data_IF_407211681711
#
_entry.id   IF_407211681711
#
_cell.length_a   1.000
_cell.length_b   1.000
_cell.length_c   1.000
_cell.angle_alpha   90.00
_cell.angle_beta   90.00
_cell.angle_gamma   90.00
#
_symmetry.space_group_name_H-M   'P 1'
#
loop_
_entity.id
_entity.type
_entity.pdbx_description
1 polymer ?
#
# COMPACT_ATOMS: atom_id res chain seq x y z
N UNK A 1 0.58 8.18 -13.20
CA UNK A 1 0.47 9.23 -12.49
C UNK A 1 0.49 11.28 -13.17
N UNK A 2 0.05 11.31 -14.19
CA UNK A 2 -0.54 12.34 -14.45
C UNK A 2 -1.74 13.21 -13.96
N UNK A 3 -1.78 14.57 -13.36
CA UNK A 3 -2.78 14.64 -12.47
C UNK A 3 -4.26 14.50 -13.33
N UNK A 4 -5.31 14.20 -12.69
CA UNK A 4 -6.35 13.57 -12.42
C UNK A 4 -7.77 14.23 -12.29
N UNK A 5 -7.10 15.57 -11.39
CA UNK A 5 -8.17 16.64 -10.14
C UNK A 5 -8.59 17.69 -11.24
N UNK A 6 -8.01 17.85 -12.26
CA UNK A 6 -7.72 19.46 -12.97
C UNK A 6 -6.70 20.26 -12.39
N UNK A 7 -6.26 19.72 -11.59
CA UNK A 7 -5.06 20.66 -11.28
C UNK A 7 -4.18 21.04 -12.14
N UNK A 8 -2.93 21.87 -11.83
CA UNK A 8 -1.98 22.33 -12.45
C UNK A 8 -1.07 20.82 -12.48
N UNK A 9 0.12 20.82 -13.99
CA UNK A 9 0.93 19.85 -14.32
C UNK A 9 2.15 20.41 -12.93
N UNK A 10 2.63 19.22 -12.81
CA UNK A 10 3.25 19.23 -11.30
C UNK A 10 4.96 19.70 -11.66
N UNK A 11 5.63 20.36 -11.44
CA UNK A 11 7.12 20.83 -11.42
C UNK A 11 7.93 20.02 -11.00
N UNK A 12 8.17 19.19 -11.30
CA UNK A 12 9.25 17.71 -10.40
C UNK A 12 10.30 18.25 -9.89
N UNK A 13 10.84 18.67 -8.55
CA UNK A 13 12.19 18.63 -8.29
C UNK A 13 13.37 18.04 -9.12
N UNK A 14 13.35 16.41 -9.13
CA UNK A 14 13.95 15.77 -9.59
C UNK A 14 13.19 14.23 -10.37
N UNK A 15 13.57 13.45 -11.00
CA UNK A 15 13.14 12.50 -11.63
C UNK A 15 13.95 11.20 -11.31
N UNK A 16 13.39 10.08 -11.10
CA UNK A 16 14.07 8.67 -10.21
C UNK A 16 13.14 7.69 -10.92
N UNK A 17 13.64 6.74 -10.80
CA UNK A 17 13.39 5.70 -11.55
C UNK A 17 12.16 4.95 -10.09
N UNK A 18 11.11 4.32 -10.87
CA UNK A 18 10.08 4.27 -9.85
C UNK A 18 10.55 2.62 -9.18
N UNK A 19 11.41 2.13 -9.68
CA UNK A 19 11.76 0.58 -9.60
C UNK A 19 12.44 0.65 -7.82
N UNK A 20 12.98 2.23 -7.72
CA UNK A 20 13.78 2.58 -6.20
C UNK A 20 14.91 1.64 -6.32
N UNK A 21 15.54 1.70 -4.93
CA UNK A 21 16.61 1.22 -4.49
C UNK A 21 16.46 -0.03 -3.57
N UNK A 22 17.11 -0.61 -3.19
CA UNK A 22 17.12 -1.63 -2.23
C UNK A 22 17.83 -1.33 -0.93
N UNK A 23 17.22 -1.32 0.10
CA UNK A 23 17.85 -0.73 1.20
C UNK A 23 18.80 -1.54 1.50
N UNK A 24 20.20 -1.00 2.06
CA UNK A 24 21.07 -1.73 2.65
C UNK A 24 20.85 -2.43 3.84
N UNK A 25 21.06 -3.55 4.23
CA UNK A 25 20.85 -3.92 5.58
C UNK A 25 21.38 -3.45 6.70
N UNK A 26 22.64 -3.09 6.39
CA UNK A 26 23.09 -2.51 7.47
C UNK A 26 22.97 -0.68 7.62
N UNK A 27 22.08 -0.10 6.99
CA UNK A 27 21.72 1.11 6.74
C UNK A 27 20.03 0.54 7.37
N UNK A 28 19.48 -0.23 7.88
CA UNK A 28 18.54 -0.01 8.31
C UNK A 28 18.89 0.00 10.14
N UNK A 29 17.12 0.84 10.39
CA UNK A 29 17.15 0.45 11.50
C UNK A 29 15.55 0.09 12.19
N UNK A 30 15.61 -0.73 13.30
CA UNK A 30 14.80 -1.10 13.50
C UNK A 30 13.18 -0.44 13.46
N UNK A 31 12.42 -0.84 12.73
CA UNK A 31 10.91 -0.50 13.10
C UNK A 31 10.92 -0.70 14.66
N UNK A 32 10.47 1.32 15.11
CA UNK A 32 10.43 1.64 17.15
C UNK A 32 8.93 2.96 16.64
N UNK A 33 8.53 2.68 18.03
CA UNK A 33 7.39 3.97 18.14
C UNK A 33 6.17 3.54 17.15
N UNK A 34 4.87 3.98 17.68
CA UNK A 34 3.33 3.40 17.84
C UNK A 34 3.28 4.56 16.51
N UNK A 35 2.59 4.28 15.95
CA UNK A 35 1.08 4.58 14.98
C UNK A 35 -0.03 4.26 15.39
N UNK A 36 -0.70 5.88 15.73
CA UNK A 36 -1.96 5.13 16.52
C UNK A 36 -3.05 5.43 15.21
N UNK A 37 -3.39 4.05 15.12
CA UNK A 37 -4.89 4.23 13.72
C UNK A 37 -5.84 4.60 13.92
N UNK A 38 -6.54 4.31 15.59
CA UNK A 38 -7.38 4.90 15.89
C UNK A 38 -8.61 3.90 16.39
N UNK A 39 -7.89 2.61 16.13
CA UNK A 39 -9.33 1.10 15.78
C UNK A 39 -8.13 0.34 16.71
N UNK A 40 -8.84 0.54 17.75
CA UNK A 40 -8.93 -0.57 19.08
C UNK A 40 -8.33 -2.08 18.95
N UNK A 41 -8.86 -2.60 17.65
CA UNK A 41 -8.04 -3.57 17.67
C UNK A 41 -7.14 -3.78 17.17
N UNK A 42 -6.57 -2.93 15.86
CA UNK A 42 -5.41 -3.03 15.81
C UNK A 42 -4.56 -1.97 17.06
N UNK A 43 -4.64 -1.06 17.54
CA UNK A 43 -3.72 0.14 18.52
C UNK A 43 -4.04 -1.27 19.67
N UNK A 44 -4.55 -1.82 19.95
CA UNK A 44 -4.62 -2.82 21.27
C UNK A 44 -4.10 -3.95 21.26
N UNK A 45 -4.50 -4.67 20.21
CA UNK A 45 -3.66 -6.11 19.53
C UNK A 45 -2.61 -6.13 19.01
N UNK A 46 -2.79 -5.56 17.68
CA UNK A 46 -2.03 -5.84 16.36
C UNK A 46 -1.18 -4.73 15.91
N UNK A 47 -0.89 -3.84 17.14
CA UNK A 47 0.09 -2.32 16.91
C UNK A 47 0.70 -2.04 15.81
N UNK A 48 0.59 -1.36 15.20
CA UNK A 48 1.13 -0.52 13.68
C UNK A 48 3.00 0.18 14.67
N UNK A 49 3.89 -0.33 14.13
CA UNK A 49 5.00 0.47 14.32
C UNK A 49 5.49 0.95 13.21
N UNK A 50 6.15 2.18 13.31
CA UNK A 50 7.07 3.21 12.24
C UNK A 50 7.91 2.06 11.12
N UNK A 51 7.59 2.05 9.88
CA UNK A 51 8.90 1.30 9.21
C UNK A 51 7.89 -0.01 9.40
N UNK A 52 6.93 -0.60 9.80
CA UNK A 52 6.66 -2.01 9.31
C UNK A 52 5.19 -1.97 8.53
N UNK A 53 5.54 -3.56 7.85
CA UNK A 53 4.66 -3.62 6.44
C UNK A 53 3.52 -4.90 7.06
N UNK A 54 2.44 -3.91 7.39
CA UNK A 54 1.09 -4.87 8.12
C UNK A 54 -0.04 -4.84 7.39
N UNK A 55 -0.26 -6.01 6.29
CA UNK A 55 -0.95 -5.96 5.32
C UNK A 55 -2.65 -6.21 6.48
N UNK A 56 -3.46 -5.93 5.79
CA UNK A 56 -5.31 -6.45 5.33
C UNK A 56 -5.50 -7.17 4.91
N UNK A 57 -5.75 -8.71 4.97
CA UNK A 57 -6.46 -9.38 4.81
C UNK A 57 -8.12 -9.54 4.78
N UNK A 58 -8.29 -9.04 3.57
CA UNK A 58 -10.17 -9.13 3.20
C UNK A 58 -10.61 -9.97 2.48
N UNK A 59 -11.80 -9.94 2.33
CA UNK A 59 -12.49 -10.95 1.31
C UNK A 59 -13.67 -10.32 0.15
N UNK A 60 -14.04 -10.48 -0.68
CA UNK A 60 -14.86 -9.66 -1.63
C UNK A 60 -16.24 -9.63 -0.58
N UNK A 61 -17.12 -8.09 -0.95
CA UNK A 61 -17.72 -7.65 -0.24
C UNK A 61 -17.81 -7.22 1.65
N UNK A 62 -16.30 -7.07 1.75
CA UNK A 62 -15.97 -7.08 3.39
C UNK A 62 -15.62 -5.53 3.04
N UNK A 63 -15.73 -4.80 4.39
CA UNK A 63 -15.81 -3.31 4.46
C UNK A 63 -14.26 -3.16 4.41
N UNK A 64 -13.42 -3.65 3.52
CA UNK A 64 -11.47 -2.91 3.62
C UNK A 64 -11.84 -2.07 3.31
N UNK A 65 -12.41 -1.18 2.10
CA UNK A 65 -12.45 0.24 1.91
C UNK A 65 -12.95 1.38 3.16
N UNK A 66 -13.73 0.90 4.06
CA UNK A 66 -14.16 1.73 5.00
C UNK A 66 -12.97 1.73 5.63
N UNK A 67 -12.41 0.57 6.35
CA UNK A 67 -11.32 0.05 6.82
C UNK A 67 -9.58 1.28 6.47
N UNK A 68 -9.79 1.13 5.30
CA UNK A 68 -8.50 1.78 4.47
C UNK A 68 -8.61 3.19 4.85
N UNK A 69 -9.59 3.66 4.18
CA UNK A 69 -10.37 5.25 4.80
C UNK A 69 -10.55 5.25 6.00
N UNK A 70 -11.04 5.13 6.80
CA UNK A 70 -10.71 5.40 8.68
C UNK A 70 -9.37 5.06 9.04
N UNK A 71 -8.30 4.38 8.58
CA UNK A 71 -6.90 4.16 8.98
C UNK A 71 -6.23 5.28 8.17
N UNK A 72 -6.72 5.91 7.03
CA UNK A 72 -6.10 7.56 6.04
C UNK A 72 -6.34 8.25 6.73
N UNK A 73 -7.61 8.79 7.73
CA UNK A 73 -8.16 9.92 7.91
C UNK A 73 -7.31 9.88 9.21
N UNK A 74 -7.39 8.52 10.67
CA UNK A 74 -7.22 8.77 11.87
C UNK A 74 -5.45 8.46 11.89
N UNK A 75 -4.66 7.78 11.15
CA UNK A 75 -3.36 7.68 11.22
C UNK A 75 -3.04 8.65 11.61
N UNK A 76 -1.64 8.64 12.95
CA UNK A 76 -1.09 9.58 13.31
C UNK A 76 0.14 9.34 14.50
N UNK A 77 1.01 10.50 14.31
CA UNK A 77 2.52 9.84 15.06
C UNK A 77 2.09 10.39 16.68
N UNK A 78 1.82 9.67 18.04
CA UNK A 78 2.11 10.17 19.02
C UNK A 78 2.91 11.40 19.07
N UNK A 79 3.23 12.75 20.14
CA UNK A 79 4.69 13.02 20.55
C UNK A 79 5.45 13.17 19.35
N UNK A 80 4.73 14.08 18.03
CA UNK A 80 5.83 14.30 16.91
C UNK A 80 5.33 15.41 16.53
N UNK A 81 6.09 16.19 16.45
CA UNK A 81 5.68 17.89 15.47
C UNK A 81 6.00 17.18 13.94
N UNK A 82 6.30 15.93 13.98
CA UNK A 82 6.87 15.72 12.75
C UNK A 82 5.91 15.50 11.71
N UNK A 83 5.60 15.88 9.81
CA UNK A 83 5.25 15.85 9.31
C UNK A 83 4.71 14.26 8.95
N UNK A 84 3.28 14.18 9.01
CA UNK A 84 2.75 12.61 8.63
C UNK A 84 2.00 13.01 7.19
N UNK A 85 2.34 11.96 6.47
CA UNK A 85 2.04 11.81 5.15
C UNK A 85 0.87 10.66 5.02
N UNK A 86 -0.16 10.57 3.92
CA UNK A 86 -0.83 9.74 3.51
C UNK A 86 -0.02 9.56 2.13
N UNK A 87 0.02 8.02 1.54
CA UNK A 87 0.36 7.70 0.18
C UNK A 87 -0.93 6.91 -0.27
N UNK A 88 -1.56 7.28 -1.28
CA UNK A 88 -2.71 6.13 -0.85
C UNK A 88 -2.85 5.53 -2.86
N UNK A 89 -2.92 4.25 -2.69
CA UNK A 89 -2.50 3.54 -4.05
C UNK A 89 -3.44 2.71 -4.81
N UNK A 90 -4.80 2.87 -5.00
CA UNK A 90 -5.60 2.37 -5.41
C UNK A 90 -5.32 1.82 -7.15
N UNK A 91 -5.75 0.35 -7.28
CA UNK A 91 -5.23 -0.31 -7.85
C UNK A 91 -6.18 -1.59 -8.29
N UNK A 92 -6.65 -0.97 -9.67
CA UNK A 92 -7.79 -1.87 -10.37
C UNK A 92 -9.14 -1.78 -10.00
N UNK A 93 -9.23 -0.75 -8.52
CA UNK A 93 -10.38 -0.49 -8.34
C UNK A 93 -11.85 0.14 -9.00
N UNK A 94 -12.97 -0.21 -8.69
CA UNK A 94 -14.13 0.76 -9.44
C UNK A 94 -14.44 2.20 -9.37
N UNK A 95 -14.62 2.62 -10.13
CA UNK A 95 -15.51 3.86 -10.25
C UNK A 95 -15.96 4.06 -8.83
N UNK A 96 -16.74 3.49 -8.66
CA UNK A 96 -17.77 3.74 -7.06
C UNK A 96 -16.87 3.74 -5.80
N UNK A 97 -15.77 2.63 -6.17
CA UNK A 97 -14.69 2.78 -4.79
C UNK A 97 -13.86 3.86 -4.96
N UNK A 98 -13.67 4.31 -6.17
CA UNK A 98 -12.43 5.19 -6.32
C UNK A 98 -13.22 6.32 -5.90
N UNK A 99 -14.34 7.12 -6.28
CA UNK A 99 -15.29 8.09 -5.92
C UNK A 99 -14.95 7.57 -4.32
N UNK A 100 -15.48 6.87 -3.96
CA UNK A 100 -15.80 7.00 -2.34
C UNK A 100 -14.41 7.27 -1.71
N UNK A 101 -13.12 6.81 -1.69
CA UNK A 101 -12.08 7.13 -1.88
C UNK A 101 -12.02 8.99 -1.03
N UNK A 102 -12.51 9.77 -2.58
CA UNK A 102 -12.06 10.66 -2.91
C UNK A 102 -12.48 11.80 -2.23
N UNK A 103 -14.16 11.29 -2.58
CA UNK A 103 -14.98 11.83 -1.28
C UNK A 103 -14.69 12.01 0.16
N UNK A 104 -14.23 10.43 0.93
CA UNK A 104 -13.71 10.51 2.04
C UNK A 104 -12.55 11.60 2.50
N UNK A 105 -11.33 11.48 1.69
CA UNK A 105 -10.03 12.38 2.15
C UNK A 105 -10.78 13.78 1.50
N UNK A 106 -11.64 14.33 0.92
CA UNK A 106 -11.96 15.44 0.52
C UNK A 106 -13.31 16.00 1.86
N UNK A 107 -14.13 15.07 2.59
CA UNK A 107 -14.81 15.36 3.46
C UNK A 107 -14.19 15.77 4.73
N UNK A 108 -13.12 15.26 4.97
CA UNK A 108 -12.16 15.25 6.31
C UNK A 108 -10.91 16.25 6.23
N UNK A 109 -10.64 16.73 5.07
CA UNK A 109 -9.34 17.64 4.78
C UNK A 109 -8.08 16.61 4.68
N UNK A 110 -8.27 15.35 5.05
CA UNK A 110 -7.60 14.56 5.25
C UNK A 110 -6.26 14.69 3.60
N UNK A 111 -6.77 14.94 2.49
CA UNK A 111 -6.51 15.11 1.24
C UNK A 111 -5.10 16.27 1.41
N UNK A 112 -4.87 17.23 1.90
CA UNK A 112 -4.11 18.20 2.16
C UNK A 112 -2.73 17.83 2.16
N UNK A 113 -2.63 16.74 3.33
CA UNK A 113 -1.73 15.36 3.73
C UNK A 113 -1.63 14.63 3.05
N UNK A 114 -2.43 14.54 1.94
CA UNK A 114 -2.27 13.02 1.30
C UNK A 114 -1.86 13.04 -0.52
N UNK A 115 -1.51 12.10 -0.90
CA UNK A 115 -0.90 11.88 -1.87
C UNK A 115 -1.52 10.56 -2.83
N UNK A 116 -2.74 10.95 -3.90
CA UNK A 116 -3.59 9.93 -4.16
C UNK A 116 -2.93 9.11 -5.72
N UNK A 117 -2.71 8.39 -5.94
CA UNK A 117 -3.16 6.91 -7.36
C UNK A 117 -3.54 6.56 -7.47
N UNK A 118 -4.54 6.50 -8.18
CA UNK A 118 -5.77 6.31 -8.91
C UNK A 118 -5.57 5.37 -9.75
N UNK A 119 -5.79 4.35 -10.13
CA UNK A 119 -6.00 3.40 -11.43
C UNK A 119 -6.97 2.60 -11.04
N UNK A 120 -8.05 2.96 -12.27
CA UNK A 120 -9.19 1.86 -11.84
C UNK A 120 -9.30 0.50 -12.55
N UNK A 121 -10.53 -0.19 -12.56
CA UNK A 121 -10.45 -1.23 -13.24
C UNK A 121 -10.57 -1.22 -14.58
N UNK A 122 -10.95 -0.35 -15.57
CA UNK A 122 -11.11 0.06 -16.53
C UNK A 122 -9.47 0.57 -17.19
N UNK A 123 -8.57 0.92 -16.59
CA UNK A 123 -7.64 1.16 -17.10
C UNK A 123 -6.46 -0.08 -17.63
N UNK A 124 -5.54 0.12 -18.15
CA UNK A 124 -4.73 -0.74 -18.74
C UNK A 124 -3.83 -1.90 -17.70
N UNK A 125 -3.72 -2.84 -17.82
CA UNK A 125 -3.13 -3.51 -16.40
C UNK A 125 -1.66 -3.72 -16.74
N UNK A 126 -1.58 -2.86 -17.36
CA UNK A 126 0.54 -2.17 -16.93
C UNK A 126 0.31 -1.41 -16.17
N UNK A 127 -0.59 -0.67 -16.25
CA UNK A 127 -0.81 1.05 -15.23
C UNK A 127 -0.98 0.26 -14.00
N UNK A 128 -1.30 -0.75 -13.66
CA UNK A 128 -1.41 -1.47 -12.35
C UNK A 128 -0.56 -1.73 -11.85
N UNK A 129 0.66 -1.94 -12.50
CA UNK A 129 1.89 -2.77 -12.15
C UNK A 129 2.84 -1.31 -12.06
N UNK A 130 2.84 -0.64 -12.90
CA UNK A 130 3.81 0.39 -12.52
C UNK A 130 2.79 1.86 -11.15
N UNK A 131 1.54 1.64 -10.89
CA UNK A 131 0.58 2.37 -9.85
C UNK A 131 1.56 2.09 -8.23
N UNK A 132 1.83 0.94 -7.48
CA UNK A 132 2.18 0.75 -6.85
C UNK A 132 3.78 1.30 -6.68
N UNK A 133 4.44 1.28 -7.74
CA UNK A 133 6.16 1.62 -7.64
C UNK A 133 5.79 3.11 -7.72
N UNK A 134 5.02 3.74 -8.47
CA UNK A 134 5.28 5.10 -8.50
C UNK A 134 4.51 5.51 -7.21
N UNK A 135 3.73 4.80 -6.24
CA UNK A 135 3.64 5.27 -5.14
C UNK A 135 4.83 5.44 -4.03
N UNK A 136 5.30 4.48 -4.10
CA UNK A 136 6.44 4.15 -3.15
C UNK A 136 7.72 5.04 -3.10
N UNK A 137 7.80 5.23 -4.56
CA UNK A 137 8.79 6.31 -4.48
C UNK A 137 8.46 7.44 -4.72
N UNK A 138 7.32 8.12 -4.48
CA UNK A 138 6.73 9.23 -3.92
C UNK A 138 7.07 9.15 -2.22
N UNK A 139 6.55 8.03 -1.66
CA UNK A 139 6.74 7.80 -0.30
C UNK A 139 8.24 7.70 -0.12
N UNK A 140 9.02 7.26 -0.60
CA UNK A 140 10.54 7.04 -0.23
C UNK A 140 11.00 8.78 -0.37
N UNK A 141 10.42 9.32 -1.15
CA UNK A 141 11.06 10.94 -1.32
C UNK A 141 10.64 11.62 -0.49
N UNK A 142 9.15 11.92 0.55
CA UNK A 142 8.62 12.48 1.51
C UNK A 142 9.27 11.56 2.55
N UNK A 143 9.45 10.63 2.48
CA UNK A 143 10.24 10.13 3.80
C UNK A 143 11.38 10.29 4.19
N UNK A 144 12.75 10.10 2.83
CA UNK A 144 13.91 9.70 3.25
C UNK A 144 14.54 11.06 2.45
N UNK A 145 14.02 12.04 1.52
CA UNK A 145 14.64 13.52 1.40
C UNK A 145 13.71 14.60 2.20
N UNK A 146 12.36 14.63 2.26
CA UNK A 146 11.80 15.72 3.42
C UNK A 146 11.42 15.13 4.70
N UNK A 147 12.33 14.25 5.55
CA UNK A 147 11.87 13.59 6.69
C UNK A 147 10.33 13.19 6.87
N UNK A 148 9.74 13.02 6.54
CA UNK A 148 8.19 13.34 6.72
C UNK A 148 7.97 11.61 7.28
N UNK A 149 6.79 11.42 8.10
CA UNK A 149 6.30 10.28 8.53
C UNK A 149 5.16 9.57 7.37
N UNK A 150 5.54 8.37 6.46
CA UNK A 150 4.67 8.20 5.78
C UNK A 150 4.24 7.02 5.84
N UNK A 151 2.58 7.04 5.73
CA UNK A 151 1.92 5.95 5.64
C UNK A 151 1.11 5.34 4.24
N UNK A 152 1.65 4.53 3.66
CA UNK A 152 1.49 3.65 2.40
C UNK A 152 0.24 3.21 2.10
N UNK A 153 -0.92 3.46 1.50
CA UNK A 153 -1.98 2.60 1.84
C UNK A 153 -1.89 1.94 0.20
N UNK A 154 -2.28 0.35 -0.07
CA UNK A 154 -1.97 -0.38 -1.19
C UNK A 154 -3.43 -0.50 -1.41
N UNK A 155 -4.67 -0.84 -2.07
CA UNK A 155 -5.59 -1.41 -2.37
C UNK A 155 -6.03 -1.83 -3.57
N UNK A 156 -5.94 -2.44 -4.97
CA UNK A 156 -6.04 -4.15 -3.97
C UNK A 156 -4.90 -4.87 -4.50
N UNK A 157 -4.29 -5.53 -3.58
CA UNK A 157 -2.92 -6.29 -4.11
C UNK A 157 -3.13 -7.36 -4.91
N UNK A 158 -4.65 -8.04 -5.00
CA UNK A 158 -4.94 -9.11 -5.45
C UNK A 158 -5.40 -8.52 -7.25
N UNK A 159 -6.12 -7.40 -7.27
CA UNK A 159 -5.60 -7.06 -8.72
C UNK A 159 -4.31 -6.41 -9.17
N UNK A 160 -3.40 -6.36 -8.47
CA UNK A 160 -2.13 -6.50 -8.61
C UNK A 160 -1.28 -7.70 -9.23
N UNK A 161 -1.54 -8.48 -8.50
CA UNK A 161 -1.52 -9.89 -8.70
C UNK A 161 -1.77 -10.36 -9.94
N UNK A 162 -3.34 -10.03 -10.18
CA UNK A 162 -4.26 -10.86 -11.28
C UNK A 162 -3.17 -9.82 -12.99
N UNK A 163 -2.96 -8.23 -12.56
CA UNK A 163 -2.58 -7.80 -13.64
C UNK A 163 -1.10 -8.64 -14.06
N UNK A 164 -0.37 -8.66 -12.84
CA UNK A 164 0.88 -9.67 -13.18
C UNK A 164 0.78 -10.98 -13.93
N UNK A 165 -0.34 -11.92 -13.64
CA UNK A 165 -0.87 -12.72 -14.01
C UNK A 165 -1.27 -12.56 -15.81
N UNK A 166 -1.96 -11.27 -15.83
CA UNK A 166 -2.60 -11.15 -17.36
C UNK A 166 -1.00 -10.74 -18.31
N UNK A 167 -0.14 -9.95 -17.96
CA UNK A 167 1.23 -9.64 -18.51
C UNK A 167 1.80 -11.01 -18.57
N UNK A 168 2.17 -12.27 -17.79
CA UNK A 168 3.03 -13.15 -18.00
C UNK A 168 2.65 -14.17 -19.00
N UNK A 169 1.13 -14.20 -19.01
CA UNK A 169 0.25 -14.80 -20.01
C UNK A 169 0.58 -14.46 -21.43
N UNK A 170 0.33 -12.94 -21.43
CA UNK A 170 0.66 -12.51 -22.82
C UNK A 170 2.04 -12.59 -23.41
N UNK A 171 2.86 -12.48 -22.29
CA UNK A 171 4.37 -12.99 -22.31
C UNK A 171 4.67 -14.51 -22.66
N UNK A 172 3.55 -15.09 -23.25
CA UNK A 172 3.31 -16.70 -23.29
C UNK A 172 4.45 -17.55 -21.61
N UNK A 173 4.53 -16.89 -20.91
CA UNK A 173 5.86 -17.83 -19.68
C UNK A 173 4.85 -18.85 -18.90
N UNK A 174 5.93 -20.00 -18.39
CA UNK A 174 4.73 -21.02 -18.05
C UNK A 174 4.15 -20.61 -16.78
N UNK A 175 3.07 -20.68 -16.34
CA UNK A 175 2.05 -20.89 -15.22
C UNK A 175 3.05 -21.44 -14.09
N UNK A 176 3.00 -20.83 -12.73
CA UNK A 176 3.41 -21.40 -11.29
C UNK A 176 2.21 -21.93 -10.89
N UNK A 177 1.86 -21.73 -9.79
CA UNK A 177 1.37 -22.28 -8.33
C UNK A 177 0.00 -21.62 -9.06
N UNK A 178 -1.01 -22.21 -9.15
CA UNK A 178 -2.97 -21.83 -9.55
C UNK A 178 -2.75 -20.47 -10.84
N UNK A 179 -1.67 -20.92 -11.48
CA UNK A 179 -1.79 -19.92 -13.16
C UNK A 179 -0.92 -18.63 -12.24
N UNK A 180 -0.54 -18.30 -11.73
CA UNK A 180 0.37 -16.74 -11.16
C UNK A 180 1.18 -17.06 -11.43
N UNK A 181 2.34 -16.24 -12.01
CA UNK A 181 3.88 -16.11 -12.18
C UNK A 181 4.69 -16.98 -11.05
N UNK A 182 5.97 -16.99 -11.77
CA UNK A 182 6.49 -18.22 -10.82
C UNK A 182 7.16 -17.14 -9.60
N UNK A 183 7.32 -16.16 -10.16
CA UNK A 183 8.06 -14.78 -9.41
C UNK A 183 7.27 -14.01 -8.74
N UNK A 184 6.20 -14.10 -8.70
CA UNK A 184 5.10 -13.71 -7.71
C UNK A 184 6.05 -13.40 -6.40
N UNK A 185 6.35 -14.04 -5.64
CA UNK A 185 6.95 -14.23 -4.16
C UNK A 185 7.97 -12.58 -4.51
N UNK A 186 9.10 -13.02 -5.40
CA UNK A 186 10.18 -12.52 -5.59
C UNK A 186 9.58 -10.66 -5.93
N UNK A 187 8.47 -10.57 -7.02
CA UNK A 187 7.82 -9.14 -7.49
C UNK A 187 7.69 -8.56 -6.28
N UNK A 188 6.37 -9.51 -5.45
CA UNK A 188 5.54 -8.53 -4.04
C UNK A 188 6.65 -7.79 -3.00
N UNK A 189 7.71 -8.61 -2.87
CA UNK A 189 9.25 -8.52 -2.27
C UNK A 189 9.71 -7.37 -2.72
N UNK A 190 9.61 -6.54 -3.48
CA UNK A 190 10.59 -5.46 -4.41
C UNK A 190 9.49 -4.28 -3.84
N UNK A 191 8.52 -4.82 -3.90
CA UNK A 191 7.10 -3.72 -2.99
C UNK A 191 7.25 -3.66 -1.91
N UNK A 192 6.89 -4.68 -0.93
CA UNK A 192 6.73 -4.62 0.62
C UNK A 192 8.69 -4.67 1.21
N UNK A 193 9.33 -4.31 0.59
CA UNK A 193 10.64 -4.69 1.50
C UNK A 193 11.20 -3.05 1.11
N UNK A 194 10.85 -1.72 0.24
CA UNK A 194 10.75 -0.19 0.57
C UNK A 194 10.38 0.06 1.82
N UNK A 195 9.39 -0.53 2.58
CA UNK A 195 8.95 -0.28 3.66
C UNK A 195 10.57 0.02 4.43
N UNK A 196 10.14 0.92 5.76
CA UNK A 196 11.76 0.47 6.86
C UNK A 196 12.05 2.41 7.18
N UNK A 197 13.26 2.31 8.31
CA UNK A 197 13.74 3.03 8.40
C UNK A 197 15.05 2.58 8.29
N UNK A 198 15.96 4.44 7.46
CA UNK A 198 17.42 4.56 7.75
C UNK A 198 17.56 4.99 8.80
N UNK A 199 19.11 4.44 8.83
CA UNK A 199 19.89 5.18 10.18
C UNK A 199 20.34 6.27 9.66
N UNK A 200 20.00 7.34 11.18
CA UNK A 200 20.55 8.61 10.62
C UNK A 200 19.42 9.53 9.80
N UNK A 201 18.55 8.99 9.48
CA UNK A 201 17.34 9.64 8.77
C UNK A 201 15.90 9.81 9.42
N UNK A 202 15.35 11.25 9.76
CA UNK A 202 14.29 10.83 10.68
C UNK A 202 12.86 10.47 9.98
N UNK A 203 12.44 10.56 8.55
CA UNK A 203 11.25 9.81 8.09
C UNK A 203 11.28 8.75 8.27
N UNK A 204 10.05 8.05 7.67
CA UNK A 204 10.08 6.24 7.83
C UNK A 204 8.68 6.00 6.86
N UNK A 205 8.66 5.04 6.12
CA UNK A 205 7.61 4.14 5.29
C UNK A 205 7.23 3.01 6.39
N UNK A 206 5.86 3.30 6.47
CA UNK A 206 5.00 2.66 7.05
C UNK A 206 4.26 1.80 5.99
N UNK A 207 3.74 0.55 5.56
CA UNK A 207 2.99 0.22 4.44
C UNK A 207 1.99 -0.82 5.20
N UNK A 208 0.73 -0.68 4.49
CA UNK A 208 -0.46 -1.27 4.77
C UNK A 208 -0.77 -1.99 3.09
N UNK A 209 -0.29 -2.95 3.24
CA UNK A 209 -1.47 -3.41 1.86
C UNK A 209 -2.86 -4.36 1.91
N UNK A 210 -3.16 -4.02 1.73
CA UNK A 210 -4.79 -4.81 1.56
C UNK A 210 -5.04 -5.61 0.13
N UNK A 211 -5.45 -6.96 0.30
CA UNK A 211 -5.81 -7.63 -0.20
C UNK A 211 -6.78 -8.52 0.11
N UNK A 212 -7.74 -9.01 -1.29
CA UNK A 212 -8.88 -9.60 -1.11
C UNK A 212 -8.38 -11.33 -1.22
N UNK A 213 -8.61 -11.96 -0.01
CA UNK A 213 -8.66 -13.22 -0.62
C UNK A 213 -9.53 -14.25 -1.34
N UNK A 214 -8.90 -14.69 -2.50
CA UNK A 214 -10.07 -15.46 -3.43
C UNK A 214 -11.06 -16.70 -2.47
N UNK A 215 -12.49 -16.49 -2.86
CA UNK A 215 -12.81 -18.19 -1.74
C UNK A 215 -12.50 -17.86 -0.47
N UNK A 216 -12.06 -16.55 0.28
CA UNK A 216 -11.55 -16.71 1.38
C UNK A 216 -10.10 -17.39 2.08
N UNK A 217 -10.03 -17.96 0.95
CA UNK A 217 -8.32 -19.36 1.18
C UNK A 217 -7.56 -18.63 1.60
N UNK A 218 -7.04 -18.61 3.16
CA UNK A 218 -5.82 -17.78 3.38
C UNK A 218 -4.52 -18.78 2.37
N UNK A 219 -4.48 -19.73 2.01
CA UNK A 219 -3.50 -20.78 1.25
C UNK A 219 -3.84 -20.32 -0.08
N UNK A 220 -3.86 -19.68 -0.88
CA UNK A 220 -4.58 -19.16 -1.75
C UNK A 220 -2.74 -18.01 -2.15
N UNK A 221 -2.07 -18.25 -3.21
CA UNK A 221 -0.67 -18.03 -3.77
C UNK A 221 -0.72 -15.95 -2.90
N UNK A 222 -1.48 -15.77 -3.35
CA UNK A 222 -1.46 -14.07 -2.91
C UNK A 222 -1.21 -14.00 -1.35
N UNK A 223 -2.44 -14.40 -0.87
CA UNK A 223 -2.28 -13.67 0.82
C UNK A 223 -1.28 -14.89 1.48
N UNK A 224 -0.84 -15.96 1.05
CA UNK A 224 0.10 -16.98 1.24
C UNK A 224 1.60 -16.26 1.06
N UNK A 225 1.82 -15.72 0.52
CA UNK A 225 2.97 -15.19 -0.54
C UNK A 225 3.14 -13.57 -0.04
N UNK A 226 2.34 -12.94 0.69
CA UNK A 226 2.28 -11.72 1.31
C UNK A 226 2.68 -11.85 2.85
N UNK A 227 2.07 -13.57 3.26
CA UNK A 227 1.93 -13.37 4.67
C UNK A 227 3.69 -13.55 4.98
N UNK A 228 4.31 -14.56 4.03
CA UNK A 228 5.87 -14.55 4.02
C UNK A 228 6.76 -13.18 4.21
N UNK A 229 6.14 -12.36 3.47
CA UNK A 229 7.16 -11.10 3.35
C UNK A 229 7.13 -9.83 4.31
N UNK A 230 5.73 -10.07 4.77
CA UNK A 230 5.33 -9.26 5.67
C UNK A 230 5.23 -9.23 7.37
N UNK A 231 4.88 -8.39 7.88
CA UNK A 231 5.34 -8.61 9.51
C UNK A 231 4.04 -9.14 10.49
N UNK A 232 3.17 -9.60 9.89
CA UNK A 232 1.83 -10.13 10.61
C UNK A 232 0.68 -9.65 9.41
N UNK A 233 -0.70 -9.58 10.09
CA UNK A 233 -1.65 -9.21 9.30
C UNK A 233 -2.30 -9.69 10.05
N UNK A 234 -3.79 -8.15 9.54
CA UNK A 234 -5.15 -8.19 9.74
C UNK A 234 -5.78 -8.96 9.19
N UNK A 235 -6.78 -9.90 9.54
CA UNK A 235 -8.10 -10.80 8.98
C UNK A 235 -9.21 -9.92 9.06
N UNK A 236 -10.38 -10.03 8.47
CA UNK A 236 -11.18 -9.48 8.51
C UNK A 236 -12.00 -10.83 8.28
N UNK A 237 -12.83 -10.83 9.47
CA UNK A 237 -13.76 -11.92 8.95
C UNK A 237 -15.18 -11.80 8.72
N UNK A 238 -15.64 -12.78 8.01
CA UNK A 238 -16.95 -12.60 7.49
C UNK A 238 -18.01 -12.87 8.40
N UNK A 239 -17.59 -13.73 9.44
CA UNK A 239 -18.38 -14.31 10.70
C UNK A 239 -18.97 -13.01 11.15
N UNK A 240 -17.61 -12.18 11.44
CA UNK A 240 -17.73 -10.61 12.68
C UNK A 240 -18.72 -9.76 11.65
N UNK A 241 -18.83 -9.72 10.66
CA UNK A 241 -19.32 -9.09 10.10
C UNK A 241 -20.73 -8.97 9.81
N UNK A 242 -21.47 -10.14 9.87
CA UNK A 242 -22.62 -10.40 9.82
C UNK A 242 -23.74 -9.71 11.31
#
# INVERSE_FOLDING_TARGET
GKPIDNGPNIIPEQRVDINGEAINPVSRDFPSEFIQTGISAIDGLNTLVRGQKLPVFSGSGLPHKELAAQIARQARVLNSDSNFAVVFAAIGITFEESQFFVDEFQKTGAIDNAVLFMNLASDPAIERIATPRMALTTAEFLAYEKGMQVLVIMTDITNYAEALREVSAARKEVPGRRGYPGYLYTDLSTLYERAGRIRGKEGSITQIPILTMPEDDKTHPIPDLTGYITEGQIILSRELYK
#
